data_IF_524422709868
#
_entry.id   IF_524422709868
#
_cell.length_a   1.000
_cell.length_b   1.000
_cell.length_c   1.000
_cell.angle_alpha   90.00
_cell.angle_beta   90.00
_cell.angle_gamma   90.00
#
_symmetry.space_group_name_H-M   'P 1'
#
loop_
_entity.id
_entity.type
_entity.pdbx_description
1 polymer ?
#
# COMPACT_ATOMS: atom_id res chain seq x y z
N UNK A 1 -0.80 -12.76 2.34
CA UNK A 1 -1.78 -11.76 2.68
C UNK A 1 -1.15 -10.63 0.93
N UNK A 2 -2.73 -10.55 0.11
CA UNK A 2 -2.39 -9.75 -0.99
C UNK A 2 -3.20 -8.54 -0.54
N UNK A 3 -2.89 -7.50 -1.26
CA UNK A 3 -3.71 -6.18 -1.10
C UNK A 3 -3.76 -5.56 -2.55
N UNK A 4 -4.85 -5.54 -2.82
CA UNK A 4 -5.31 -4.03 -4.03
C UNK A 4 -5.34 -3.12 -3.31
N UNK A 5 -4.34 -1.76 -3.83
CA UNK A 5 -4.66 -0.28 -3.26
C UNK A 5 -4.78 0.14 -4.69
N UNK A 6 -6.33 1.62 -4.27
CA UNK A 6 -6.29 2.33 -5.46
C UNK A 6 -4.82 3.61 -5.21
N UNK A 7 -4.05 3.07 -6.35
CA UNK A 7 -3.50 3.87 -6.04
C UNK A 7 -2.88 5.14 -6.66
N UNK A 8 -3.18 6.40 -6.06
CA UNK A 8 -3.19 7.32 -7.58
C UNK A 8 -1.80 8.48 -7.68
N UNK A 9 -0.61 7.84 -6.98
CA UNK A 9 0.40 8.42 -6.83
C UNK A 9 0.24 9.64 -6.13
N UNK A 10 -0.37 10.00 -5.63
CA UNK A 10 -0.55 11.25 -4.33
C UNK A 10 0.40 10.85 -2.88
N UNK A 11 1.29 11.86 -2.55
CA UNK A 11 1.39 11.89 -1.03
C UNK A 11 0.79 10.51 -0.10
N UNK A 12 -0.37 10.63 0.25
CA UNK A 12 -1.49 9.94 0.80
C UNK A 12 -1.12 8.63 0.64
N UNK A 13 -1.49 7.83 -0.88
CA UNK A 13 -1.54 6.80 -1.37
C UNK A 13 -0.31 6.46 -1.58
N UNK A 14 0.83 6.88 -1.27
CA UNK A 14 2.35 6.82 -0.95
C UNK A 14 2.73 6.35 0.23
N UNK A 15 2.20 7.06 0.88
CA UNK A 15 2.31 6.55 2.79
C UNK A 15 1.72 5.26 3.05
N UNK A 16 0.40 5.44 2.39
CA UNK A 16 -0.51 4.19 2.46
C UNK A 16 -0.56 2.97 2.14
N UNK A 17 0.75 3.05 0.96
CA UNK A 17 1.22 1.96 0.29
C UNK A 17 2.54 1.39 1.04
N UNK A 18 2.99 1.85 1.73
CA UNK A 18 4.66 1.70 2.42
C UNK A 18 4.00 1.23 3.74
N UNK A 19 2.83 2.30 4.26
CA UNK A 19 1.99 1.38 5.75
C UNK A 19 1.35 0.19 6.03
N UNK A 20 0.76 -0.33 4.81
CA UNK A 20 0.66 -1.59 4.82
C UNK A 20 1.46 -2.84 4.11
N UNK A 21 2.41 -2.32 3.65
CA UNK A 21 3.37 -3.58 3.34
C UNK A 21 4.24 -3.90 4.80
N UNK A 22 4.49 -2.69 5.40
CA UNK A 22 4.90 -2.92 7.28
C UNK A 22 4.08 -3.18 8.11
N UNK A 23 3.26 -2.89 8.40
CA UNK A 23 2.13 -3.44 9.22
C UNK A 23 1.38 -4.83 8.64
N UNK A 24 1.33 -5.25 7.73
CA UNK A 24 0.45 -6.44 7.61
C UNK A 24 1.76 -7.63 7.17
N UNK A 25 3.15 -7.03 6.43
CA UNK A 25 3.71 -8.05 5.70
C UNK A 25 3.20 -8.15 4.40
N UNK A 26 2.20 -7.66 3.83
CA UNK A 26 2.14 -8.43 2.59
C UNK A 26 2.65 -7.87 1.20
N UNK A 27 1.72 -8.16 0.47
CA UNK A 27 1.98 -7.88 -1.12
C UNK A 27 1.02 -6.99 -1.86
N UNK A 28 1.56 -5.93 -1.78
CA UNK A 28 0.29 -4.50 -2.17
C UNK A 28 1.20 -3.97 -4.03
N UNK A 29 -0.36 -4.55 -4.54
CA UNK A 29 -0.35 -4.38 -5.63
C UNK A 29 -1.08 -3.17 -5.59
N UNK A 30 -0.46 -2.00 -6.39
CA UNK A 30 -0.99 -0.42 -6.42
C UNK A 30 -1.79 -0.49 -7.79
#
# INVERSE_FOLDING_TARGET
MRIVLAYSGGLDTSIILKWLKETYQAEVIA
#
